data_IF_337448315534
#
_entry.id   IF_337448315534
#
_cell.length_a   1.000
_cell.length_b   1.000
_cell.length_c   1.000
_cell.angle_alpha   90.00
_cell.angle_beta   90.00
_cell.angle_gamma   90.00
#
_symmetry.space_group_name_H-M   'P 1'
#
loop_
_entity.id
_entity.type
_entity.pdbx_description
1 polymer ?
#
# COMPACT_ATOMS: atom_id res chain seq x y z
N UNK A 1 -0.46 2.92 2.55
CA UNK A 1 -2.06 1.99 2.35
C UNK A 1 -3.05 2.40 3.63
N UNK A 2 -4.10 2.96 3.14
CA UNK A 2 -5.20 3.03 4.27
C UNK A 2 -5.40 1.98 4.56
N UNK A 3 -6.30 0.97 5.87
CA UNK A 3 -6.38 -0.20 5.69
C UNK A 3 -8.00 0.02 6.35
N UNK A 4 -8.41 1.46 5.95
CA UNK A 4 -9.65 1.79 6.59
C UNK A 4 -10.73 1.09 6.16
N UNK A 5 -11.06 0.39 4.95
CA UNK A 5 -11.85 -0.39 4.32
C UNK A 5 -11.15 -1.78 5.23
N UNK A 6 -11.02 -2.51 5.73
CA UNK A 6 -10.61 -3.19 6.75
C UNK A 6 -11.58 -3.29 7.73
N UNK A 7 -11.73 -2.02 8.66
CA UNK A 7 -12.34 -1.85 9.78
C UNK A 7 -13.67 -0.95 9.94
N UNK A 8 -13.98 -0.58 8.56
CA UNK A 8 -15.07 0.30 8.21
C UNK A 8 -16.24 -0.53 7.67
N UNK A 9 -15.96 -1.80 7.85
CA UNK A 9 -17.45 -2.20 7.30
C UNK A 9 -17.80 -2.50 5.61
N UNK A 10 -16.67 -1.74 5.05
CA UNK A 10 -16.79 -1.99 3.17
C UNK A 10 -16.62 -3.42 3.22
N UNK A 11 -15.54 -3.73 3.66
CA UNK A 11 -14.88 -5.20 3.13
C UNK A 11 -15.97 -6.34 3.50
N UNK A 12 -16.56 -6.74 4.90
CA UNK A 12 -17.50 -7.20 4.79
C UNK A 12 -18.80 -7.35 4.33
N UNK A 13 -19.06 -6.07 3.85
CA UNK A 13 -20.41 -6.12 3.27
C UNK A 13 -20.23 -6.43 1.78
N UNK A 14 -19.42 -6.02 0.98
CA UNK A 14 -18.55 -6.65 -0.41
C UNK A 14 -18.69 -8.19 -0.16
N UNK A 15 -18.34 -8.63 0.66
CA UNK A 15 -17.90 -10.18 0.71
C UNK A 15 -19.22 -10.93 1.15
N UNK A 16 -20.29 -10.27 1.98
CA UNK A 16 -21.28 -11.03 1.90
C UNK A 16 -22.22 -11.26 0.60
N UNK A 17 -22.01 -10.14 -0.22
CA UNK A 17 -22.92 -9.90 -1.33
C UNK A 17 -22.03 -10.34 -2.38
N UNK A 18 -20.81 -11.09 -2.56
CA UNK A 18 -20.04 -11.54 -3.86
C UNK A 18 -19.82 -10.54 -4.38
N UNK A 19 -19.59 -9.45 -4.31
CA UNK A 19 -19.34 -8.08 -4.51
C UNK A 19 -17.58 -8.10 -4.85
N UNK A 20 -16.66 -8.10 -6.04
CA UNK A 20 -15.68 -8.37 -5.79
C UNK A 20 -14.48 -6.70 -5.43
N UNK A 21 -13.11 -6.46 -4.92
CA UNK A 21 -13.36 -5.18 -4.79
C UNK A 21 -11.53 -5.21 -5.59
N UNK A 22 -11.66 -4.20 -6.31
CA UNK A 22 -10.12 -4.13 -7.05
C UNK A 22 -9.49 -2.49 -6.36
N UNK A 23 -7.99 -3.39 -5.83
CA UNK A 23 -7.25 -2.66 -5.25
C UNK A 23 -6.90 -1.34 -5.74
N UNK A 24 -7.26 0.05 -5.80
CA UNK A 24 -6.80 1.06 -6.89
C UNK A 24 -5.03 1.28 -5.95
N UNK A 25 -4.26 1.25 -7.25
CA UNK A 25 -2.62 2.00 -6.73
C UNK A 25 -2.10 1.08 -5.56
N UNK A 26 -2.02 0.13 -5.63
CA UNK A 26 -2.24 -0.96 -4.72
C UNK A 26 -0.86 -0.88 -3.79
N UNK A 27 0.24 -0.85 -4.35
CA UNK A 27 1.76 -0.40 -4.29
C UNK A 27 1.71 0.97 -4.09
N UNK A 28 0.89 2.17 -3.54
CA UNK A 28 0.65 3.62 -2.91
C UNK A 28 1.70 4.45 -3.96
N UNK A 29 0.89 4.56 -5.07
CA UNK A 29 2.14 5.18 -6.95
C UNK A 29 3.36 5.28 -6.44
N UNK A 30 3.54 3.92 -6.41
CA UNK A 30 5.44 3.78 -6.12
C UNK A 30 6.03 3.88 -4.75
N UNK A 31 4.74 4.45 -3.68
CA UNK A 31 6.01 4.12 -2.55
C UNK A 31 6.05 3.16 -1.83
N UNK A 32 5.35 2.29 -2.00
CA UNK A 32 5.47 0.72 -1.16
C UNK A 32 7.01 0.12 -2.43
N UNK A 33 7.72 0.30 -2.78
CA UNK A 33 8.80 -0.22 -3.81
C UNK A 33 10.02 -0.58 -3.35
N UNK A 34 11.10 -1.34 -3.54
CA UNK A 34 12.13 -1.10 -3.02
C UNK A 34 12.93 0.31 -3.68
N UNK A 35 12.41 0.62 -4.88
CA UNK A 35 13.33 2.11 -5.46
C UNK A 35 12.58 3.08 -4.60
N UNK A 36 11.61 3.21 -4.13
CA UNK A 36 11.04 4.04 -3.16
C UNK A 36 12.02 4.50 -1.67
N UNK A 37 12.38 3.44 -1.23
CA UNK A 37 13.41 3.06 0.01
C UNK A 37 14.77 3.68 -0.70
N UNK A 38 15.23 2.41 -1.42
CA UNK A 38 16.36 3.52 -2.01
C UNK A 38 17.06 4.25 -2.51
N UNK A 39 16.14 4.63 -3.48
CA UNK A 39 16.23 5.86 -4.00
C UNK A 39 15.10 7.41 -3.56
N UNK A 40 15.15 7.31 -2.46
CA UNK A 40 13.83 8.07 -1.83
C UNK A 40 14.03 9.74 -2.45
N UNK A 41 15.05 10.22 -2.14
CA UNK A 41 15.26 11.74 -2.86
C UNK A 41 15.02 11.84 -4.21
N UNK A 42 15.87 11.05 -5.71
CA UNK A 42 15.37 10.94 -6.61
C UNK A 42 13.83 10.46 -6.65
N UNK A 43 13.60 9.64 -6.59
CA UNK A 43 11.48 9.14 -6.27
C UNK A 43 10.98 10.75 -6.06
N UNK A 44 11.39 11.40 -4.84
CA UNK A 44 11.00 12.88 -4.34
C UNK A 44 10.94 13.71 -5.25
N UNK A 45 11.92 13.85 -6.22
CA UNK A 45 12.53 14.89 -7.30
C UNK A 45 11.43 14.63 -8.32
N UNK A 46 10.78 13.53 -8.86
CA UNK A 46 10.59 13.28 -10.29
C UNK A 46 8.86 13.28 -9.87
N UNK A 47 8.07 13.16 -7.73
CA UNK A 47 6.93 13.11 -7.80
C UNK A 47 6.29 14.68 -8.21
N UNK A 48 7.80 15.65 -7.82
CA UNK A 48 7.24 17.50 -8.02
C UNK A 48 6.87 17.43 -9.54
N UNK A 49 6.69 16.62 -10.36
CA UNK A 49 7.06 16.93 -11.83
C UNK A 49 5.69 16.46 -11.97
N UNK A 50 5.39 15.49 -11.41
CA UNK A 50 3.76 14.27 -11.92
C UNK A 50 2.85 15.04 -10.65
N UNK A 51 1.03 14.24 -11.37
CA UNK A 51 0.32 14.45 -10.61
C UNK A 51 0.37 14.64 -9.13
N UNK A 52 1.14 13.81 -8.54
CA UNK A 52 2.05 13.05 -7.26
C UNK A 52 1.98 14.69 -6.33
N UNK A 53 2.63 15.74 -7.14
CA UNK A 53 3.03 16.82 -6.63
C UNK A 53 1.66 17.80 -5.85
N UNK A 54 0.34 17.13 -6.30
CA UNK A 54 -0.33 17.44 -5.67
C UNK A 54 -1.64 16.56 -4.59
N UNK A 55 -0.23 16.03 -4.28
CA UNK A 55 -0.92 15.01 -3.04
C UNK A 55 -0.09 15.17 -1.63
N UNK A 56 -1.02 15.75 -0.71
CA UNK A 56 -0.22 15.65 0.50
C UNK A 56 0.68 14.81 1.36
N UNK A 57 0.31 13.63 0.74
CA UNK A 57 1.31 12.50 1.11
C UNK A 57 2.75 12.64 0.71
N UNK A 58 2.61 13.55 -0.46
CA UNK A 58 3.96 13.81 -1.38
C UNK A 58 4.68 15.08 -1.15
N UNK A 59 3.83 15.81 -0.08
CA UNK A 59 4.79 17.09 0.71
C UNK A 59 5.80 16.54 1.11
N UNK A 60 7.22 17.30 1.32
CA UNK A 60 8.63 17.26 1.93
C UNK A 60 8.43 16.99 3.04
N UNK A 61 7.70 17.43 3.98
CA UNK A 61 7.80 16.25 5.31
C UNK A 61 6.96 15.74 5.26
N UNK A 62 5.92 15.03 4.91
CA UNK A 62 5.26 13.75 4.95
C UNK A 62 5.68 12.90 4.02
N UNK A 63 6.28 13.19 3.20
CA UNK A 63 6.98 12.42 2.18
C UNK A 63 8.34 11.64 2.90
N UNK A 64 9.20 12.42 3.40
CA UNK A 64 10.21 11.67 4.45
C UNK A 64 9.77 10.90 5.48
N UNK A 65 8.70 11.04 6.21
CA UNK A 65 7.59 10.71 7.10
C UNK A 65 7.25 9.13 6.77
N UNK A 66 6.47 9.34 5.59
CA UNK A 66 6.05 7.93 4.64
C UNK A 66 7.16 7.15 4.38
N UNK A 67 7.98 7.74 3.84
CA UNK A 67 9.25 6.75 3.23
C UNK A 67 10.19 6.06 4.62
N UNK A 68 10.52 6.78 5.90
CA UNK A 68 10.67 6.42 7.11
C UNK A 68 9.94 5.44 7.74
N UNK A 69 8.32 5.44 7.59
CA UNK A 69 7.52 4.06 7.73
C UNK A 69 7.57 3.02 6.99
N UNK A 70 8.00 3.23 5.52
CA UNK A 70 8.01 2.16 4.39
C UNK A 70 9.16 1.36 4.28
N UNK A 71 10.09 1.91 5.06
CA UNK A 71 11.31 1.29 5.44
C UNK A 71 11.44 -0.04 6.48
N UNK A 72 10.54 0.32 7.62
CA UNK A 72 10.47 -0.98 8.38
C UNK A 72 9.42 -2.12 7.34
N UNK A 73 8.79 -1.63 6.33
CA UNK A 73 8.02 -2.88 6.01
C UNK A 73 9.65 -3.39 4.91
N UNK A 74 9.89 -2.36 4.14
CA UNK A 74 11.03 -2.85 2.88
C UNK A 74 12.51 -3.93 3.74
N UNK A 75 12.19 -3.65 5.49
CA UNK A 75 13.25 -4.78 6.51
C UNK A 75 12.59 -5.79 6.62
N UNK A 76 11.29 -6.06 6.38
CA UNK A 76 10.49 -7.09 7.01
C UNK A 76 10.61 -8.04 5.45
N UNK A 77 10.65 -6.94 4.51
CA UNK A 77 10.29 -7.66 2.66
C UNK A 77 11.74 -8.53 2.58
N UNK A 78 13.17 -7.94 2.94
CA UNK A 78 14.37 -8.18 3.03
C UNK A 78 14.64 -9.38 3.53
N UNK A 79 14.11 -8.55 4.94
CA UNK A 79 15.14 -9.71 6.30
C UNK A 79 14.46 -10.66 6.51
N UNK A 80 13.24 -10.75 6.43
CA UNK A 80 12.26 -11.90 6.95
C UNK A 80 12.05 -12.50 5.81
N UNK A 81 11.07 -11.84 4.81
CA UNK A 81 10.28 -13.20 3.94
C UNK A 81 10.79 -13.07 2.43
N UNK A 82 12.49 -12.56 2.17
CA UNK A 82 13.47 -12.45 0.98
C UNK A 82 12.61 -12.30 -0.08
N UNK A 83 11.96 -10.99 -0.07
CA UNK A 83 11.52 -10.54 -1.51
C UNK A 83 11.36 -9.24 -1.67
N UNK A 84 10.63 -8.43 -2.32
CA UNK A 84 10.81 -7.14 -2.68
C UNK A 84 9.80 -6.55 -1.85
N UNK A 85 10.17 -5.34 -1.36
CA UNK A 85 8.41 -4.81 -0.57
C UNK A 85 7.38 -4.85 -1.48
N UNK A 86 7.50 -4.57 -3.19
CA UNK A 86 6.53 -4.21 -3.73
C UNK A 86 5.60 -5.59 -3.89
N UNK A 87 6.19 -6.94 -4.05
CA UNK A 87 5.51 -7.93 -3.76
C UNK A 87 5.00 -8.14 -2.38
N UNK A 88 5.69 -8.05 -1.35
CA UNK A 88 5.14 -8.01 -0.29
C UNK A 88 3.95 -7.10 0.28
N UNK A 89 3.58 -5.82 -0.24
CA UNK A 89 2.64 -4.70 -0.29
C UNK A 89 1.55 -6.02 -1.07
N UNK A 90 1.63 -6.68 -2.49
CA UNK A 90 0.30 -7.04 -3.10
C UNK A 90 -0.12 -8.47 -2.25
N UNK A 91 1.21 -9.29 -1.75
CA UNK A 91 1.00 -10.43 -0.95
C UNK A 91 0.09 -9.98 0.33
N UNK A 92 0.75 -9.26 0.84
CA UNK A 92 -0.32 -8.92 1.86
C UNK A 92 -1.84 -8.47 1.51
N UNK A 93 -2.20 -7.49 0.28
CA UNK A 93 -4.01 -7.38 0.13
C UNK A 93 -4.31 -8.60 -0.30
N UNK A 94 -3.48 -9.94 -0.88
CA UNK A 94 -4.09 -11.32 -1.22
C UNK A 94 -4.71 -11.80 0.51
N UNK A 95 -3.33 -12.31 0.94
CA UNK A 95 -3.85 -12.60 2.14
C UNK A 95 -4.98 -11.80 3.06
N UNK A 96 -5.32 -10.50 3.23
CA UNK A 96 -6.24 -9.96 3.69
C UNK A 96 -7.18 -10.22 3.31
N UNK A 97 -7.51 -10.71 1.79
CA UNK A 97 -8.39 -11.65 0.93
C UNK A 97 -8.74 -12.88 1.47
N UNK A 98 -8.28 -13.89 1.91
CA UNK A 98 -8.40 -14.85 2.29
C UNK A 98 -8.53 -15.07 3.76
N UNK A 99 -8.08 -14.37 4.61
CA UNK A 99 -8.22 -14.38 5.83
C UNK A 99 -9.79 -14.11 6.60
N UNK A 100 -10.24 -13.37 5.59
CA UNK A 100 -11.46 -12.87 6.02
C UNK A 100 -12.75 -13.49 4.71
N UNK A 101 -12.34 -14.21 4.18
CA UNK A 101 -13.70 -14.97 3.48
C UNK A 101 -14.03 -13.87 2.22
N UNK A 102 -13.11 -13.08 1.65
CA UNK A 102 -13.25 -12.10 0.82
C UNK A 102 -13.58 -12.99 -0.55
N UNK A 103 -14.74 -13.01 -1.14
CA UNK A 103 -14.70 -13.62 -2.63
C UNK A 103 -13.82 -12.35 -3.41
N UNK A 104 -13.28 -11.48 -2.91
CA UNK A 104 -13.02 -10.15 -3.96
C UNK A 104 -11.53 -9.45 -4.64
N UNK A 105 -10.20 -10.28 -4.29
CA UNK A 105 -9.38 -9.30 -4.70
C UNK A 105 -9.12 -10.99 -5.97
N UNK A 106 -9.14 -10.17 -7.10
CA UNK A 106 -8.91 -11.22 -8.45
C UNK A 106 -7.66 -11.06 -8.29
N UNK A 107 -6.99 -12.10 -8.25
CA UNK A 107 -5.08 -12.66 -8.92
C UNK A 107 -5.15 -11.80 -9.82
N UNK A 108 -4.87 -10.46 -10.42
CA UNK A 108 -4.07 -9.71 -11.24
C UNK A 108 -3.04 -9.34 -10.93
N UNK A 109 -2.41 -9.65 -9.67
CA UNK A 109 -1.05 -9.14 -9.65
C UNK A 109 -0.02 -9.96 -10.00
N UNK A 110 0.08 -10.91 -10.61
CA UNK A 110 1.28 -11.86 -11.21
C UNK A 110 1.89 -11.22 -12.07
N UNK A 111 1.76 -10.29 -12.84
CA UNK A 111 2.02 -9.83 -14.18
C UNK A 111 2.80 -8.79 -14.02
N UNK A 112 2.94 -8.04 -13.03
CA UNK A 112 3.74 -6.35 -13.19
C UNK A 112 4.59 -6.83 -12.33
N UNK A 113 5.06 -7.13 -11.07
CA UNK A 113 5.57 -6.72 -9.92
C UNK A 113 6.62 -8.68 -9.15
N UNK A 114 6.87 -9.29 -9.86
CA UNK A 114 7.82 -10.11 -9.52
C UNK A 114 6.50 -11.41 -8.93
N UNK A 115 6.97 -12.36 -8.85
CA UNK A 115 6.24 -13.57 -7.77
C UNK A 115 5.55 -13.46 -6.23
N UNK A 116 4.53 -13.16 -6.37
CA UNK A 116 3.59 -13.27 -5.13
C UNK A 116 4.11 -14.39 -4.24
N UNK A 117 4.78 -13.90 -2.80
CA UNK A 117 4.49 -14.90 -1.74
C UNK A 117 3.42 -15.05 -0.73
N UNK A 118 3.47 -16.46 -0.42
CA UNK A 118 2.69 -16.75 0.57
C UNK A 118 2.78 -15.77 2.15
N UNK A 119 1.55 -15.23 2.81
CA UNK A 119 2.02 -14.98 4.27
C UNK A 119 1.30 -16.00 5.10
N UNK A 120 2.53 -16.59 6.18
CA UNK A 120 2.14 -17.71 7.38
C UNK A 120 1.20 -16.31 8.27
N UNK A 121 0.50 -17.03 8.90
CA UNK A 121 -0.73 -16.01 10.17
C UNK A 121 0.91 -15.85 10.96
N UNK A 122 1.47 -15.69 11.26
CA UNK A 122 3.02 -15.44 12.22
C UNK A 122 3.51 -14.23 11.38
N UNK A 123 3.88 -14.26 10.23
CA UNK A 123 4.35 -13.39 9.46
C UNK A 123 3.00 -11.97 9.00
N UNK A 124 2.41 -12.52 8.90
CA UNK A 124 0.53 -11.54 9.07
C UNK A 124 0.86 -10.59 10.04
N UNK A 125 0.76 -11.19 11.57
CA UNK A 125 0.87 -10.57 12.88
C UNK A 125 1.67 -9.64 13.17
N UNK A 126 2.90 -10.02 12.39
CA UNK A 126 4.27 -9.44 12.34
C UNK A 126 4.14 -7.99 11.37
N UNK A 127 3.52 -7.88 10.45
CA UNK A 127 3.46 -7.00 9.61
C UNK A 127 2.16 -5.91 9.79
N UNK A 128 0.96 -6.64 11.02
CA UNK A 128 -0.03 -6.13 11.17
C UNK A 128 0.23 -5.15 13.12
N UNK A 129 1.39 -5.48 13.17
CA UNK A 129 2.35 -4.44 14.41
C UNK A 129 3.25 -3.53 13.97
N UNK A 130 3.80 -4.27 12.93
CA UNK A 130 4.66 -3.06 11.84
C UNK A 130 3.73 -1.39 11.59
N UNK A 131 2.60 -2.73 10.84
CA UNK A 131 1.32 -1.32 10.72
C UNK A 131 0.63 0.02 12.15
N UNK A 132 0.19 -0.91 12.70
CA UNK A 132 0.06 -0.68 13.81
C UNK A 132 0.96 0.37 14.70
N UNK A 133 1.80 0.47 14.51
CA UNK A 133 2.75 1.62 14.77
C UNK A 133 3.34 2.48 14.00
N UNK A 134 2.52 2.55 12.87
CA UNK A 134 2.80 3.24 11.52
C UNK A 134 1.59 4.09 11.38
N UNK A 135 2.00 5.63 10.99
CA UNK A 135 1.20 6.60 10.59
C UNK A 135 1.64 6.87 9.72
N UNK A 136 0.84 7.09 8.61
CA UNK A 136 0.93 7.53 7.32
C UNK A 136 0.68 8.58 6.94
N UNK A 137 1.60 9.65 7.07
CA UNK A 137 0.66 11.53 6.97
C UNK A 137 0.51 12.36 5.56
N UNK A 138 -0.97 12.89 5.37
CA UNK A 138 -1.39 13.51 4.55
C UNK A 138 -2.16 12.38 3.49
N UNK A 139 -3.10 13.32 3.03
CA UNK A 139 -4.65 12.70 2.78
C UNK A 139 -4.26 12.07 0.98
N UNK A 140 -4.90 10.51 0.72
CA UNK A 140 -4.86 10.32 -0.45
C UNK A 140 -5.39 11.25 -1.42
N UNK A 141 -5.83 12.52 -1.51
CA UNK A 141 -6.12 13.56 -2.42
C UNK A 141 -6.04 14.61 -2.16
N UNK A 142 -5.42 15.80 -1.92
CA UNK A 142 -5.49 16.85 -1.39
C UNK A 142 -6.86 17.87 -2.42
N UNK A 143 -7.35 18.70 -1.24
CA UNK A 143 -8.16 19.94 -1.55
C UNK A 143 -8.26 20.35 -3.39
N UNK A 144 -6.90 20.38 -3.75
CA UNK A 144 -6.88 21.14 -5.45
C UNK A 144 -7.11 19.68 -5.89
N UNK A 145 -6.94 18.69 -6.04
CA UNK A 145 -7.23 17.26 -6.95
C UNK A 145 -8.48 16.95 -6.54
N UNK A 146 -9.39 17.19 -5.41
CA UNK A 146 -10.79 16.88 -4.93
C UNK A 146 -11.81 18.20 -5.65
N UNK A 147 -11.15 19.58 -6.06
CA UNK A 147 -11.47 20.63 -6.60
C UNK A 147 -11.78 20.73 -8.11
N UNK A 148 -10.67 19.68 -8.41
CA UNK A 148 -10.45 19.42 -10.06
C UNK A 148 -10.76 18.46 -11.12
N UNK A 149 -11.22 17.06 -9.60
CA UNK A 149 -11.53 16.05 -10.31
C UNK A 149 -13.11 15.96 -10.36
N UNK A 150 -13.94 16.53 -10.19
CA UNK A 150 -15.13 16.91 -10.65
C UNK A 150 -15.48 17.15 -12.05
N UNK A 151 -15.77 16.43 -12.84
CA UNK A 151 -15.84 16.60 -14.20
C UNK A 151 -16.76 15.50 -14.78
#
# INVERSE_FOLDING_TARGET
MSTDIVEDGVLKVCSENNIPIIAYSPVGRGMLTDYAVEHADELYETTRKDLRSWMERFSEENYKANIAACKKLYDFAHDVKKTSLEALALSWILKVSEAKNLWGIEKKADMNFGHLVELTDAEFKQLEKIYQNTTLQGSRANAHMIQNMLV
#
